data_IF_844358481535
#
_entry.id   IF_844358481535
#
_cell.length_a   1.000
_cell.length_b   1.000
_cell.length_c   1.000
_cell.angle_alpha   90.00
_cell.angle_beta   90.00
_cell.angle_gamma   90.00
#
_symmetry.space_group_name_H-M   'P 1'
#
loop_
_entity.id
_entity.type
_entity.pdbx_description
1 polymer ?
#
# COMPACT_ATOMS: atom_id res chain seq x y z
N UNK A 1 -18.47 -34.23 30.52
CA UNK A 1 -16.83 -33.46 30.68
C UNK A 1 -17.32 -32.45 29.70
N UNK A 2 -17.16 -31.02 30.66
CA UNK A 2 -17.59 -29.46 30.40
C UNK A 2 -17.53 -29.31 28.75
N UNK A 3 -18.21 -28.83 27.90
CA UNK A 3 -17.61 -28.36 26.55
C UNK A 3 -16.26 -27.52 26.29
N UNK A 4 -15.91 -27.59 25.34
CA UNK A 4 -14.47 -27.48 25.14
C UNK A 4 -15.08 -25.28 24.39
N UNK A 5 -15.22 -24.78 24.69
CA UNK A 5 -15.67 -23.09 23.41
C UNK A 5 -14.31 -22.57 23.06
N UNK A 6 -14.75 -21.85 21.75
CA UNK A 6 -13.77 -21.55 21.09
C UNK A 6 -13.09 -20.01 22.13
N UNK A 7 -13.41 -19.57 23.10
CA UNK A 7 -12.98 -18.78 23.93
C UNK A 7 -11.96 -19.15 25.45
N UNK A 8 -12.13 -20.48 25.14
CA UNK A 8 -11.34 -21.80 26.51
C UNK A 8 -10.04 -21.79 25.68
N UNK A 9 -9.91 -21.44 24.69
CA UNK A 9 -8.43 -21.16 23.89
C UNK A 9 -7.71 -19.53 24.53
N UNK A 10 -6.34 -20.20 24.13
CA UNK A 10 -5.24 -19.02 24.52
C UNK A 10 -5.52 -18.02 23.43
N UNK A 11 -5.21 -16.95 23.51
CA UNK A 11 -5.60 -15.53 22.88
C UNK A 11 -4.58 -15.62 21.54
N UNK A 12 -3.47 -16.40 21.86
CA UNK A 12 -2.57 -16.40 20.74
C UNK A 12 -2.97 -17.21 19.72
N UNK A 13 -3.67 -18.18 20.20
CA UNK A 13 -4.24 -19.71 19.25
C UNK A 13 -5.49 -19.20 18.94
N UNK A 14 -6.08 -17.80 19.57
CA UNK A 14 -7.16 -17.44 18.10
C UNK A 14 -6.87 -16.38 17.47
N UNK A 15 -5.77 -15.77 18.23
CA UNK A 15 -4.96 -14.49 16.92
C UNK A 15 -4.81 -15.44 15.33
N UNK A 16 -3.96 -16.90 15.44
CA UNK A 16 -3.79 -17.36 14.48
C UNK A 16 -4.73 -18.00 13.75
N UNK A 17 -5.74 -18.88 14.35
CA UNK A 17 -7.08 -19.30 13.60
C UNK A 17 -8.01 -17.48 12.54
N UNK A 18 -7.62 -16.46 13.68
CA UNK A 18 -8.18 -14.96 13.04
C UNK A 18 -7.62 -14.73 11.27
N UNK A 19 -5.59 -15.02 12.07
CA UNK A 19 -5.33 -14.70 10.79
C UNK A 19 -5.37 -15.85 9.70
N UNK A 20 -5.82 -17.30 9.69
CA UNK A 20 -6.06 -17.90 8.83
C UNK A 20 -7.22 -17.72 7.66
N UNK A 21 -8.64 -17.09 8.76
CA UNK A 21 -9.82 -16.73 8.08
C UNK A 21 -10.05 -15.13 7.62
N UNK A 22 -8.61 -14.25 8.09
CA UNK A 22 -9.24 -12.76 8.10
C UNK A 22 -8.05 -12.06 6.74
N UNK A 23 -7.19 -12.53 7.33
CA UNK A 23 -5.47 -12.14 6.51
C UNK A 23 -5.51 -13.08 4.57
N UNK A 24 -5.69 -12.06 3.70
CA UNK A 24 -5.61 -12.74 2.70
C UNK A 24 -4.09 -12.09 2.19
N UNK A 25 -3.71 -12.88 0.75
CA UNK A 25 -2.45 -12.38 0.36
C UNK A 25 -2.33 -10.82 -0.25
N UNK A 26 -1.61 -9.87 -0.15
CA UNK A 26 -1.75 -8.65 -1.11
C UNK A 26 -1.47 -8.55 -2.20
N UNK A 27 -2.19 -7.46 -2.59
CA UNK A 27 -2.58 -7.30 -4.37
C UNK A 27 -1.42 -7.39 -4.94
N UNK A 28 -0.69 -6.80 -4.36
CA UNK A 28 0.84 -6.94 -5.45
C UNK A 28 1.30 -8.04 -5.50
N UNK A 29 1.14 -9.16 -4.72
CA UNK A 29 1.90 -10.56 -5.36
C UNK A 29 0.78 -11.08 -7.01
N UNK A 30 1.21 -11.31 -7.96
CA UNK A 30 0.59 -12.09 -8.62
C UNK A 30 0.15 -13.59 -8.46
N UNK A 31 -0.93 -13.79 -8.72
CA UNK A 31 -1.38 -14.98 -8.35
C UNK A 31 -1.60 -15.65 -9.44
N UNK A 32 -1.37 -17.48 -9.35
CA UNK A 32 -1.24 -18.29 -10.21
C UNK A 32 -3.05 -18.89 -11.10
N UNK A 33 -3.76 -18.37 -10.15
CA UNK A 33 -4.87 -19.34 -10.29
C UNK A 33 -6.30 -18.29 -10.09
N UNK A 34 -6.04 -16.53 -10.72
CA UNK A 34 -6.89 -15.85 -10.70
C UNK A 34 -7.93 -15.59 -9.56
N UNK A 35 -8.40 -16.34 -8.31
CA UNK A 35 -9.43 -16.22 -7.44
C UNK A 35 -8.36 -15.73 -5.81
N UNK A 36 -9.32 -14.78 -5.52
CA UNK A 36 -8.98 -14.23 -4.02
C UNK A 36 -9.63 -15.63 -3.00
N UNK A 37 -8.60 -16.57 -2.37
CA UNK A 37 -9.41 -17.26 -1.07
C UNK A 37 -10.42 -16.53 -0.48
N UNK A 38 -11.79 -16.94 -0.05
CA UNK A 38 -12.60 -16.46 0.32
C UNK A 38 -12.54 -15.95 1.80
N UNK A 39 -12.44 -14.75 1.84
CA UNK A 39 -12.54 -14.16 3.74
C UNK A 39 -13.76 -14.50 4.16
N UNK A 40 -13.63 -14.99 5.59
CA UNK A 40 -14.95 -15.12 6.46
C UNK A 40 -15.04 -14.14 7.51
N UNK A 41 -15.56 -12.89 7.35
CA UNK A 41 -15.89 -11.97 8.21
C UNK A 41 -17.04 -12.15 9.15
N UNK A 42 -17.62 -12.88 8.91
CA UNK A 42 -19.12 -13.63 9.87
C UNK A 42 -18.54 -13.64 11.15
N UNK A 43 -17.39 -14.25 11.39
CA UNK A 43 -16.76 -14.39 12.43
C UNK A 43 -16.95 -13.40 13.49
N UNK A 44 -16.47 -11.79 13.00
CA UNK A 44 -16.66 -10.65 13.48
C UNK A 44 -18.24 -10.40 14.29
N UNK A 45 -19.50 -11.09 13.85
CA UNK A 45 -20.63 -11.43 14.23
C UNK A 45 -21.20 -12.22 15.33
N UNK A 46 -19.84 -13.15 15.80
CA UNK A 46 -20.06 -13.50 16.70
C UNK A 46 -20.14 -13.40 18.27
N UNK A 47 -19.62 -12.70 18.91
CA UNK A 47 -19.60 -12.00 20.12
C UNK A 47 -18.73 -10.69 20.06
N UNK A 48 -19.06 -10.04 21.47
CA UNK A 48 -18.18 -8.79 21.42
C UNK A 48 -16.96 -9.18 21.05
N UNK A 49 -15.98 -10.16 21.85
CA UNK A 49 -14.42 -10.55 22.09
C UNK A 49 -14.28 -11.04 21.24
N UNK A 50 -14.95 -11.73 20.16
CA UNK A 50 -14.34 -11.91 18.73
C UNK A 50 -14.35 -10.72 17.93
N UNK A 51 -15.09 -9.91 17.79
CA UNK A 51 -15.43 -9.06 17.48
C UNK A 51 -14.48 -8.05 17.59
N UNK A 52 -13.58 -7.81 18.75
CA UNK A 52 -12.90 -6.53 19.19
C UNK A 52 -11.28 -7.47 18.85
N UNK A 53 -11.07 -8.46 18.69
CA UNK A 53 -9.64 -9.59 18.72
C UNK A 53 -9.77 -9.03 17.01
N UNK A 54 -10.58 -9.99 16.44
CA UNK A 54 -10.90 -10.07 14.91
C UNK A 54 -10.79 -8.78 14.18
N UNK A 55 -11.57 -7.82 14.44
CA UNK A 55 -11.24 -6.56 13.82
C UNK A 55 -10.28 -5.74 13.58
N UNK A 56 -9.07 -6.10 15.00
CA UNK A 56 -7.78 -5.67 14.50
C UNK A 56 -7.20 -6.01 13.62
N UNK A 57 -7.23 -7.53 13.68
CA UNK A 57 -6.59 -8.43 12.44
C UNK A 57 -7.10 -8.16 11.20
N UNK A 58 -8.88 -8.31 10.76
CA UNK A 58 -8.98 -7.84 9.36
C UNK A 58 -8.45 -6.45 8.97
N UNK A 59 -8.57 -5.47 9.79
CA UNK A 59 -8.18 -4.15 9.15
C UNK A 59 -6.66 -3.80 9.19
N UNK A 60 -6.02 -4.00 10.21
CA UNK A 60 -4.54 -3.71 10.44
C UNK A 60 -3.33 -4.27 10.18
N UNK A 61 -3.94 -5.89 9.61
CA UNK A 61 -2.91 -6.82 9.38
C UNK A 61 -3.07 -7.16 7.64
N UNK A 62 -3.82 -6.48 6.71
CA UNK A 62 -4.32 -6.74 5.44
C UNK A 62 -3.65 -5.25 4.57
N UNK A 63 -3.44 -5.19 3.61
CA UNK A 63 -3.49 -4.30 3.08
C UNK A 63 -4.33 -3.71 1.99
N UNK A 64 -5.28 -2.14 2.51
CA UNK A 64 -6.26 -1.83 1.63
C UNK A 64 -6.33 -1.21 0.43
N UNK A 65 -6.35 -0.89 -0.72
CA UNK A 65 -6.61 -0.60 -2.19
C UNK A 65 -7.39 0.86 -1.54
N UNK A 66 -6.17 2.03 -1.89
CA UNK A 66 -6.70 3.38 -1.93
C UNK A 66 -7.68 3.65 -2.71
N UNK A 67 -8.78 4.55 -2.47
CA UNK A 67 -9.47 5.35 -3.77
C UNK A 67 -7.85 6.10 -4.21
N UNK A 68 -8.59 5.91 -5.51
CA UNK A 68 -7.78 7.41 -6.82
C UNK A 68 -7.49 8.59 -6.27
N UNK A 69 -8.83 8.86 -6.23
CA UNK A 69 -8.74 10.76 -5.83
C UNK A 69 -8.93 10.82 -4.25
N UNK A 70 -9.80 10.13 -3.53
CA UNK A 70 -9.97 10.29 -1.77
C UNK A 70 -8.80 9.35 -0.85
N UNK A 71 -7.79 8.64 -1.60
CA UNK A 71 -6.70 8.24 -1.21
C UNK A 71 -7.22 7.49 0.26
N UNK A 72 -6.93 7.70 1.26
CA UNK A 72 -7.80 6.67 2.72
C UNK A 72 -8.80 6.80 3.07
N UNK A 73 -9.38 7.82 2.60
CA UNK A 73 -10.81 8.14 3.18
C UNK A 73 -11.77 6.91 2.39
N UNK A 74 -11.60 6.12 1.42
CA UNK A 74 -12.69 4.91 0.31
C UNK A 74 -12.39 4.06 0.50
N UNK A 75 -11.14 3.13 1.82
CA UNK A 75 -10.58 2.33 1.38
C UNK A 75 -11.34 0.83 1.14
N UNK A 76 -10.95 0.09 0.10
CA UNK A 76 -11.42 -1.02 -0.13
C UNK A 76 -10.56 -2.33 0.47
N UNK A 77 -10.68 -3.64 0.81
CA UNK A 77 -10.04 -4.56 0.64
C UNK A 77 -9.68 -5.27 -0.44
N UNK A 78 -10.78 -5.15 -1.84
CA UNK A 78 -10.46 -5.84 -3.18
C UNK A 78 -11.20 -4.70 -3.92
N UNK A 79 -11.02 -4.86 -5.21
CA UNK A 79 -11.95 -4.20 -6.22
C UNK A 79 -12.92 -4.72 -5.87
N UNK A 80 -13.72 -6.11 -5.69
CA UNK A 80 -15.07 -6.65 -6.08
C UNK A 80 -15.39 -6.33 -4.14
N UNK A 81 -15.50 -6.26 -3.37
CA UNK A 81 -15.71 -5.61 -2.17
C UNK A 81 -16.15 -3.79 -2.09
N UNK A 82 -17.30 -3.95 -1.42
CA UNK A 82 -17.68 -2.45 -1.54
C UNK A 82 -16.78 -1.74 -0.48
N UNK A 83 -15.97 -0.23 -0.84
CA UNK A 83 -15.71 1.06 -0.07
C UNK A 83 -16.00 0.53 1.52
N UNK A 84 -14.76 0.99 2.40
CA UNK A 84 -15.11 1.13 3.97
C UNK A 84 -15.57 2.51 4.00
N UNK A 85 -16.05 3.01 4.94
CA UNK A 85 -16.92 4.36 4.78
C UNK A 85 -16.68 5.15 6.57
N UNK A 86 -16.74 3.58 7.46
CA UNK A 86 -16.31 3.96 8.85
C UNK A 86 -15.06 4.78 9.15
N UNK A 87 -15.32 5.74 10.03
CA UNK A 87 -13.57 6.62 10.02
C UNK A 87 -13.35 5.58 11.63
N UNK A 88 -13.89 5.27 12.05
CA UNK A 88 -13.15 4.18 13.59
C UNK A 88 -12.41 3.24 12.90
N UNK A 89 -13.13 2.83 11.45
CA UNK A 89 -12.23 1.61 11.18
C UNK A 89 -11.44 1.77 10.18
N UNK A 90 -11.46 2.95 9.45
CA UNK A 90 -10.34 3.57 8.56
C UNK A 90 -9.27 3.85 9.44
N UNK A 91 -9.19 4.28 11.06
CA UNK A 91 -7.92 5.05 11.78
C UNK A 91 -6.91 3.25 12.16
N UNK A 92 -7.90 2.04 12.01
CA UNK A 92 -7.22 1.01 11.99
C UNK A 92 -6.13 0.78 10.65
N UNK A 93 -6.71 0.60 9.76
CA UNK A 93 -5.88 0.47 8.44
C UNK A 93 -4.55 1.46 8.40
N UNK A 94 -3.28 0.38 8.46
CA UNK A 94 -1.98 1.11 8.15
C UNK A 94 -1.44 0.65 7.19
N UNK A 95 -2.23 -0.41 5.80
CA UNK A 95 -1.63 -0.69 5.00
C UNK A 95 -1.79 -0.56 4.12
N UNK A 96 -1.43 0.45 2.80
CA UNK A 96 -1.77 0.87 1.23
C UNK A 96 -1.29 0.08 0.32
N UNK A 97 -2.32 0.22 -0.61
CA UNK A 97 -1.96 -0.03 -2.36
C UNK A 97 -2.68 0.96 -2.88
N UNK A 98 -1.80 1.82 -3.74
CA UNK A 98 -2.50 2.96 -4.74
C UNK A 98 -2.07 2.52 -6.05
N UNK A 99 -2.98 2.60 -6.70
CA UNK A 99 -3.19 2.52 -8.44
C UNK A 99 -2.58 4.23 -8.71
N UNK A 100 -1.58 4.69 -9.51
CA UNK A 100 -1.18 5.67 -10.14
C UNK A 100 -1.05 5.37 -11.70
N UNK A 101 -2.03 6.32 -12.67
CA UNK A 101 -1.81 6.54 -13.44
C UNK A 101 -1.25 7.68 -14.37
N UNK A 102 0.00 7.20 -15.16
CA UNK A 102 1.00 8.04 -15.33
C UNK A 102 0.16 9.24 -16.81
N UNK A 103 -0.80 8.79 -17.15
CA UNK A 103 -1.43 9.66 -18.43
C UNK A 103 -2.59 10.35 -17.71
N UNK A 104 -2.71 10.24 -16.58
CA UNK A 104 -4.01 11.18 -15.94
C UNK A 104 -3.53 11.99 -14.69
N UNK A 105 -3.87 13.24 -14.84
CA UNK A 105 -3.77 14.30 -13.50
C UNK A 105 -4.40 13.71 -12.50
N UNK A 106 -3.73 13.33 -11.56
CA UNK A 106 -4.57 12.98 -10.44
C UNK A 106 -4.98 13.83 -9.73
N UNK A 107 -6.53 13.89 -9.49
CA UNK A 107 -7.28 14.62 -8.75
C UNK A 107 -7.20 15.38 -7.08
N UNK A 108 -5.82 14.58 -6.63
CA UNK A 108 -5.40 15.17 -5.36
C UNK A 108 -3.96 16.04 -4.65
N UNK A 109 -3.90 16.58 -4.45
CA UNK A 109 -2.85 17.47 -4.20
C UNK A 109 -2.10 16.75 -3.28
N UNK A 110 -0.32 17.17 -3.71
CA UNK A 110 1.14 16.75 -2.52
C UNK A 110 0.47 16.58 -1.12
N UNK A 111 -0.10 17.98 -1.00
CA UNK A 111 -0.55 18.00 0.20
C UNK A 111 -1.68 16.65 1.19
N UNK A 112 -2.09 16.23 0.27
CA UNK A 112 -3.43 15.65 0.53
C UNK A 112 -2.79 13.99 0.53
N UNK A 113 -1.92 13.76 -0.55
CA UNK A 113 -0.85 12.01 -0.41
C UNK A 113 0.09 12.39 1.49
N UNK A 114 0.29 13.49 1.70
CA UNK A 114 1.35 13.12 2.44
C UNK A 114 0.12 13.25 3.61
N UNK A 115 -1.17 13.63 4.01
CA UNK A 115 -1.89 13.70 5.44
C UNK A 115 -2.51 12.31 5.01
N UNK A 116 -2.65 11.75 3.84
CA UNK A 116 -3.11 10.36 3.83
C UNK A 116 -2.15 9.12 4.33
N UNK A 117 -1.07 9.50 3.96
CA UNK A 117 0.05 8.23 3.96
C UNK A 117 0.70 8.49 4.40
N UNK A 118 1.22 9.75 5.39
CA UNK A 118 2.24 9.85 5.79
C UNK A 118 2.36 8.30 7.32
N UNK A 119 3.34 8.36 7.95
CA UNK A 119 3.29 7.58 9.35
C UNK A 119 2.83 6.26 9.04
N UNK A 120 2.36 5.60 7.80
CA UNK A 120 1.74 4.23 7.43
C UNK A 120 2.82 3.19 7.87
N UNK A 121 2.60 1.78 8.14
CA UNK A 121 3.12 0.87 7.99
C UNK A 121 3.36 0.27 6.60
N UNK A 122 2.74 0.24 5.93
CA UNK A 122 2.71 -0.31 4.85
C UNK A 122 2.30 0.38 3.82
N UNK A 123 3.43 0.88 2.08
CA UNK A 123 2.85 1.61 1.37
C UNK A 123 3.42 1.48 -0.14
N UNK A 124 2.19 1.00 -1.21
CA UNK A 124 2.37 0.33 -2.35
C UNK A 124 2.08 1.50 -3.29
N UNK A 125 2.91 1.79 -4.43
CA UNK A 125 2.69 2.41 -5.15
C UNK A 125 2.54 2.01 -6.81
N UNK A 126 1.43 1.55 -7.11
CA UNK A 126 1.66 0.70 -8.41
C UNK A 126 1.64 1.51 -9.68
N UNK A 127 2.38 1.96 -10.90
CA UNK A 127 2.48 3.21 -11.78
C UNK A 127 1.99 2.27 -13.14
N UNK A 128 0.55 2.93 -13.60
CA UNK A 128 0.19 2.42 -14.63
C UNK A 128 0.46 3.10 -15.59
N UNK A 129 0.78 2.66 -17.04
CA UNK A 129 0.94 3.23 -18.40
C UNK A 129 0.00 2.25 -19.60
N UNK A 130 -0.93 2.99 -20.17
CA UNK A 130 -1.49 2.40 -21.31
C UNK A 130 -0.36 2.77 -22.65
N UNK A 131 0.10 1.45 -23.27
CA UNK A 131 1.01 1.13 -23.90
C UNK A 131 1.33 2.24 -25.67
N UNK A 132 0.29 2.68 -25.78
CA UNK A 132 -0.29 3.83 -26.62
C UNK A 132 0.25 5.23 -27.30
N UNK A 133 0.81 5.80 -26.18
CA UNK A 133 1.82 6.93 -26.11
C UNK A 133 3.67 6.77 -26.16
N UNK A 134 3.85 6.48 -26.80
CA UNK A 134 5.18 6.70 -26.69
C UNK A 134 5.41 8.30 -26.86
N UNK A 135 6.45 8.36 -26.18
CA UNK A 135 7.61 9.81 -25.72
C UNK A 135 7.30 10.90 -24.50
N UNK A 136 6.90 9.91 -23.29
CA UNK A 136 6.75 10.31 -22.02
C UNK A 136 6.48 9.81 -20.48
N UNK A 137 7.15 8.90 -20.58
CA UNK A 137 7.02 8.19 -19.15
C UNK A 137 7.99 9.28 -18.25
N UNK A 138 6.77 10.41 -17.96
CA UNK A 138 7.17 11.25 -16.94
C UNK A 138 6.72 10.63 -15.55
N UNK A 139 7.22 10.70 -14.70
CA UNK A 139 7.41 10.74 -13.18
C UNK A 139 6.69 11.60 -12.22
N UNK A 140 6.26 12.81 -13.25
CA UNK A 140 5.25 13.74 -12.64
C UNK A 140 4.43 13.21 -11.83
N UNK A 141 3.44 12.47 -12.04
CA UNK A 141 2.05 12.35 -11.38
C UNK A 141 2.57 11.47 -9.85
N UNK A 142 3.96 11.08 -9.71
CA UNK A 142 4.39 10.66 -8.61
C UNK A 142 5.14 11.80 -7.83
N UNK A 143 5.31 12.56 -8.08
CA UNK A 143 5.59 14.00 -7.44
C UNK A 143 4.93 14.59 -6.35
N UNK A 144 3.72 14.34 -6.31
CA UNK A 144 2.44 14.60 -5.24
C UNK A 144 3.11 13.31 -3.91
N UNK A 145 3.73 12.28 -4.32
CA UNK A 145 3.99 11.69 -3.01
C UNK A 145 5.84 12.49 -2.48
N UNK A 146 6.18 13.18 -2.63
CA UNK A 146 7.47 13.33 -2.51
C UNK A 146 7.45 13.87 -0.81
N UNK A 147 6.12 14.29 -0.69
CA UNK A 147 6.39 15.18 0.61
C UNK A 147 5.50 13.82 1.78
N UNK A 148 5.29 12.40 1.27
CA UNK A 148 4.75 11.10 2.05
C UNK A 148 6.11 10.67 3.02
N UNK A 149 5.89 10.76 4.27
CA UNK A 149 7.30 10.32 5.63
C UNK A 149 6.86 9.54 6.26
N UNK A 150 7.64 9.10 7.15
CA UNK A 150 7.52 8.01 8.09
C UNK A 150 6.76 6.74 8.05
N UNK A 151 6.71 6.10 6.45
CA UNK A 151 6.32 4.85 6.18
C UNK A 151 7.45 3.55 6.39
N UNK A 152 6.86 2.66 7.05
CA UNK A 152 7.87 2.02 7.73
C UNK A 152 8.48 1.27 6.14
N UNK A 153 7.34 0.21 5.61
CA UNK A 153 7.62 -0.27 4.20
C UNK A 153 7.15 0.40 2.98
N UNK A 154 8.08 0.55 1.99
CA UNK A 154 7.51 1.35 0.60
C UNK A 154 7.72 0.67 -0.71
N UNK A 155 7.16 0.50 -1.37
CA UNK A 155 6.96 -0.21 -2.57
C UNK A 155 6.58 0.90 -4.25
N UNK A 156 7.63 0.80 -5.05
CA UNK A 156 7.20 1.58 -6.37
C UNK A 156 7.40 0.39 -7.43
N UNK A 157 5.98 -0.30 -7.74
CA UNK A 157 6.60 -1.15 -9.01
C UNK A 157 5.43 -0.58 -10.63
N UNK A 158 5.66 -1.39 -11.37
CA UNK A 158 4.50 -1.45 -12.50
C UNK A 158 5.36 -0.70 -13.48
N UNK A 159 4.83 0.44 -14.48
CA UNK A 159 5.57 0.70 -15.69
C UNK A 159 6.44 1.67 -15.50
N UNK A 160 7.58 1.33 -14.17
CA UNK A 160 8.87 2.25 -13.68
C UNK A 160 10.11 2.39 -14.51
N UNK A 161 10.00 1.69 -15.43
CA UNK A 161 11.39 1.47 -16.33
C UNK A 161 11.93 2.58 -17.03
N UNK A 162 11.35 3.43 -17.32
CA UNK A 162 11.27 4.97 -17.92
C UNK A 162 12.10 5.77 -17.01
N UNK A 163 11.89 5.25 -15.74
CA UNK A 163 12.53 6.07 -14.40
C UNK A 163 12.88 5.36 -13.34
N UNK A 164 13.36 4.94 -13.38
CA UNK A 164 14.19 3.77 -12.66
C UNK A 164 14.86 4.28 -11.30
N UNK A 165 15.61 5.22 -11.43
CA UNK A 165 16.51 5.92 -10.38
C UNK A 165 15.46 6.82 -9.33
N UNK A 166 14.38 7.35 -10.15
CA UNK A 166 13.64 8.06 -9.33
C UNK A 166 12.39 7.40 -8.36
N UNK A 167 12.04 6.15 -8.85
CA UNK A 167 11.35 5.42 -8.38
C UNK A 167 12.11 4.79 -7.06
N UNK A 168 13.30 4.44 -7.23
CA UNK A 168 14.40 3.92 -6.02
C UNK A 168 14.48 5.34 -5.13
N UNK A 169 14.32 6.54 -5.58
CA UNK A 169 14.55 7.19 -4.44
C UNK A 169 13.50 7.56 -3.77
N UNK A 170 12.68 7.70 -4.71
CA UNK A 170 10.91 7.95 -3.77
C UNK A 170 10.59 6.96 -2.44
N UNK A 171 10.56 5.56 -2.70
CA UNK A 171 10.91 4.44 -1.58
C UNK A 171 11.75 4.74 -0.34
N UNK A 172 12.67 5.71 -0.84
CA UNK A 172 13.64 5.89 0.37
C UNK A 172 13.30 7.25 0.70
N UNK A 173 12.94 8.00 0.15
CA UNK A 173 12.58 9.33 1.03
C UNK A 173 11.43 9.24 1.54
N UNK A 174 9.94 8.46 0.88
CA UNK A 174 9.07 7.73 2.07
C UNK A 174 9.23 7.42 3.00
N UNK A 175 10.67 6.87 3.44
CA UNK A 175 11.09 5.76 4.91
C UNK A 175 11.35 6.84 5.53
N UNK A 176 12.14 8.08 5.35
CA UNK A 176 12.53 9.14 5.84
C UNK A 176 11.55 9.73 6.92
N UNK A 177 12.00 10.32 8.23
CA UNK A 177 11.22 10.32 9.37
C UNK A 177 10.79 12.15 8.38
N UNK A 178 9.48 12.15 9.37
CA UNK A 178 8.48 13.54 8.91
C UNK A 178 9.66 15.01 9.27
N UNK A 179 10.37 14.64 9.84
CA UNK A 179 10.92 16.38 10.41
C UNK A 179 12.65 16.26 9.18
N UNK A 180 12.88 15.32 8.10
CA UNK A 180 13.57 14.83 7.30
C UNK A 180 13.61 16.05 6.08
N UNK A 181 14.46 16.96 5.82
CA UNK A 181 14.95 18.04 5.03
C UNK A 181 15.65 17.02 3.81
N UNK A 182 14.52 17.14 2.87
CA UNK A 182 14.92 16.54 1.26
C UNK A 182 15.51 17.25 0.13
N UNK A 183 16.24 17.34 -0.62
CA UNK A 183 16.69 17.80 -1.45
C UNK A 183 16.02 17.75 -2.67
N UNK A 184 15.07 18.81 -3.88
CA UNK A 184 14.35 17.74 -4.57
C UNK A 184 14.88 16.74 -5.52
N UNK A 185 14.54 15.95 -5.87
CA UNK A 185 15.01 15.04 -7.55
C UNK A 185 16.00 15.93 -8.09
N UNK A 186 17.40 16.03 -8.25
CA UNK A 186 18.13 16.53 -9.44
C UNK A 186 17.74 15.29 -10.49
N UNK A 187 17.03 15.14 -11.68
CA UNK A 187 17.52 14.18 -12.34
C UNK A 187 18.79 14.13 -13.82
N UNK A 188 19.45 14.78 -12.97
CA UNK A 188 21.09 14.79 -13.66
C UNK A 188 22.17 14.08 -13.01
N UNK A 189 23.17 12.99 -13.85
CA UNK A 189 24.40 12.54 -13.70
C UNK A 189 24.37 11.48 -12.93
N UNK A 190 23.53 10.50 -12.97
CA UNK A 190 24.01 9.15 -13.33
C UNK A 190 24.58 7.90 -14.19
N UNK A 191 24.50 8.90 -15.75
CA UNK A 191 24.51 8.33 -16.89
C UNK A 191 25.85 8.54 -17.56
N UNK A 192 27.01 8.91 -16.87
CA UNK A 192 28.51 8.97 -17.10
C UNK A 192 29.22 8.24 -16.27
N UNK A 193 28.87 7.06 -15.96
CA UNK A 193 29.93 6.18 -15.60
C UNK A 193 30.03 4.71 -16.98
N UNK A 194 29.70 5.67 -18.34
CA UNK A 194 30.53 5.05 -19.42
C UNK A 194 31.83 4.82 -19.10
N UNK A 195 32.32 3.50 -19.01
CA UNK A 195 33.75 3.14 -19.08
C UNK A 195 34.44 3.26 -20.64
N UNK A 196 34.45 4.51 -20.75
CA UNK A 196 35.59 4.55 -22.06
C UNK A 196 36.99 4.79 -21.38
N UNK A 197 37.57 3.43 -21.31
CA UNK A 197 39.18 3.22 -20.81
C UNK A 197 38.88 1.85 -20.44
N UNK A 198 39.40 1.25 -21.84
CA UNK A 198 40.69 0.38 -22.30
C UNK A 198 40.95 -0.27 -22.70
N UNK A 199 41.05 0.88 -23.67
CA UNK A 199 42.62 0.86 -24.80
C UNK A 199 43.75 -0.05 -23.89
N UNK A 200 44.05 -1.13 -24.08
CA UNK A 200 45.24 -1.77 -23.88
C UNK A 200 45.24 -3.43 -25.02
#
# INVERSE_FOLDING_TARGET
>A
MPSLTFLDLPGEIRNQIYHILLVIRPISIPRPLFTDPPICPQILSVCRKVHDEAEQILYGCNVFIAHANLLTGLPRLRWHYDPISSPRVISIIKKYYIVVRLECDPNFSARKAMDAFSGMEELTIRVEQSAYRGSGSDYRALRLFENVRGVKETNVSGSVTGFPVYAEWLKDVMKMPEDAHILPFEGRKMESLNFSGLEI
#
